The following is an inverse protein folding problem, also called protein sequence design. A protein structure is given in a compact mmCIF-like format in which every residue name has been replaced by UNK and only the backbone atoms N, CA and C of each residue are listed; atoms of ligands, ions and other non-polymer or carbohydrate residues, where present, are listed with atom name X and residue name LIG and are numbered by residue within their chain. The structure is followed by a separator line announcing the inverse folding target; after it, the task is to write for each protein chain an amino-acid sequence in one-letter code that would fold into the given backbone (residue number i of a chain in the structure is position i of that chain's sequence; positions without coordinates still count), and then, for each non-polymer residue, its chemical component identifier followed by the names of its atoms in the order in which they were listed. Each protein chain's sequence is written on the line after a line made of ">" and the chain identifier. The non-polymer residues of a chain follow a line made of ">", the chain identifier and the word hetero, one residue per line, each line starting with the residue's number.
data_IF_333315945872
#
_entry.id   IF_333315945872
#
_cell.length_a   1.000
_cell.length_b   1.000
_cell.length_c   1.000
_cell.angle_alpha   90.00
_cell.angle_beta   90.00
_cell.angle_gamma   90.00
#
_symmetry.space_group_name_H-M   'P 1'
#
loop_
_entity.id
_entity.type
_entity.pdbx_description
1 polymer ?
#
# COMPACT_ATOMS: atom_id res chain seq x y z
N UNK A 1 33.54 -7.95 8.41
CA UNK A 1 33.24 -7.19 8.92
C UNK A 1 33.03 -6.73 7.79
N UNK A 2 32.56 -7.30 7.99
CA UNK A 2 31.73 -7.07 7.74
C UNK A 2 31.13 -6.65 7.61
N UNK A 3 30.95 -6.14 6.91
CA UNK A 3 30.39 -6.11 6.70
C UNK A 3 29.58 -5.43 6.78
N UNK A 4 29.87 -5.65 6.43
CA UNK A 4 28.87 -5.56 6.43
C UNK A 4 27.81 -4.95 6.13
N UNK A 5 27.68 -5.24 6.50
CA UNK A 5 27.22 -5.00 6.34
C UNK A 5 26.65 -4.20 5.99
N UNK A 6 26.72 -4.72 6.57
CA UNK A 6 26.07 -3.51 6.02
C UNK A 6 25.76 -2.20 5.79
N UNK A 7 26.25 -1.96 5.53
CA UNK A 7 25.92 -1.23 5.25
C UNK A 7 24.92 -1.19 3.96
N UNK A 8 24.40 -2.05 3.30
CA UNK A 8 23.97 -2.49 2.57
C UNK A 8 23.10 -1.59 1.61
N UNK A 9 23.04 -1.12 0.85
CA UNK A 9 22.03 -0.07 0.40
C UNK A 9 20.53 -1.07 0.33
N UNK A 10 20.06 0.10 0.28
CA UNK A 10 18.42 -0.49 0.78
C UNK A 10 17.72 -0.93 -0.70
N UNK A 11 16.81 -1.37 -0.29
CA UNK A 11 16.02 -1.82 -1.92
C UNK A 11 15.10 -1.16 -2.69
N UNK A 12 15.00 -1.38 -4.12
CA UNK A 12 14.36 -0.33 -4.61
C UNK A 12 12.67 0.00 -3.48
N UNK A 13 11.94 -1.40 -3.03
CA UNK A 13 11.26 -1.11 -2.72
C UNK A 13 11.18 -0.05 -1.11
N UNK A 14 12.42 -0.65 -0.17
CA UNK A 14 12.52 -0.14 0.77
C UNK A 14 12.62 1.63 0.64
N UNK A 15 13.37 1.94 -0.44
CA UNK A 15 13.38 3.50 -0.83
C UNK A 15 11.97 4.06 -1.45
N UNK A 16 10.99 3.13 -2.09
CA UNK A 16 9.87 3.83 -2.77
C UNK A 16 9.12 4.06 -1.20
N UNK A 17 8.99 2.92 -0.14
CA UNK A 17 8.32 2.91 0.93
C UNK A 17 8.46 4.45 1.60
N UNK A 18 9.97 3.93 2.07
CA UNK A 18 10.43 5.54 2.53
C UNK A 18 9.91 6.91 1.92
N UNK A 19 9.86 7.17 0.58
CA UNK A 19 9.11 8.00 0.01
C UNK A 19 7.61 8.10 0.25
N UNK A 20 7.14 6.87 -0.16
CA UNK A 20 5.70 7.26 0.14
C UNK A 20 5.23 7.45 1.54
N UNK A 21 5.99 6.89 2.90
CA UNK A 21 5.38 7.23 4.12
C UNK A 21 5.64 8.63 4.01
N UNK A 22 5.86 9.38 3.72
CA UNK A 22 6.30 11.16 3.99
C UNK A 22 5.39 11.92 3.38
N UNK A 23 4.22 11.27 2.27
CA UNK A 23 3.23 11.98 1.77
C UNK A 23 2.70 12.80 2.63
N UNK A 24 2.35 11.72 3.36
CA UNK A 24 1.25 12.18 4.30
C UNK A 24 1.35 11.81 6.16
N UNK A 25 1.51 12.76 7.13
CA UNK A 25 1.69 12.44 8.40
C UNK A 25 0.94 11.67 9.18
N UNK A 26 -0.68 11.37 8.42
CA UNK A 26 -1.07 10.54 8.80
C UNK A 26 -1.26 9.57 8.83
N UNK A 27 -0.18 9.03 8.03
CA UNK A 27 -0.32 7.41 6.99
C UNK A 27 0.44 6.85 7.96
N UNK A 28 -0.66 5.21 8.02
CA UNK A 28 0.16 4.45 9.03
C UNK A 28 0.96 3.39 8.94
N UNK A 29 0.75 2.86 7.97
CA UNK A 29 1.77 1.64 6.86
C UNK A 29 1.08 2.07 5.10
N UNK A 30 2.97 1.57 4.73
CA UNK A 30 2.52 1.33 3.29
C UNK A 30 2.85 -0.20 3.16
N UNK A 31 2.64 -0.80 2.29
CA UNK A 31 3.09 -2.18 1.89
C UNK A 31 3.16 -2.28 -0.03
N UNK A 32 3.60 -3.09 0.20
CA UNK A 32 3.45 -3.65 -1.65
C UNK A 32 3.50 -5.36 -1.77
N UNK A 33 2.62 -5.28 -2.80
CA UNK A 33 2.24 -6.49 -2.96
C UNK A 33 2.03 -7.26 -4.31
N UNK A 34 2.91 -8.10 -4.18
CA UNK A 34 1.97 -9.07 -5.98
C UNK A 34 0.65 -9.35 -5.65
N UNK A 35 0.49 -9.75 -6.64
CA UNK A 35 -1.30 -10.08 -7.21
C UNK A 35 -1.53 -11.59 -6.64
N UNK A 36 -0.60 -12.63 -5.90
CA UNK A 36 -0.53 -13.68 -5.43
C UNK A 36 -1.31 -13.47 -3.48
N UNK A 37 -0.60 -11.98 -3.58
CA UNK A 37 -1.15 -12.05 -2.35
C UNK A 37 0.18 -12.17 -0.92
N UNK A 38 1.54 -12.19 -1.86
CA UNK A 38 2.42 -11.83 -0.96
C UNK A 38 2.94 -10.58 -0.93
N UNK A 39 3.37 -10.49 0.38
CA UNK A 39 3.73 -9.00 0.86
C UNK A 39 5.59 -8.91 0.48
N UNK A 40 5.86 -7.61 -0.62
CA UNK A 40 7.31 -8.23 -0.72
C UNK A 40 8.27 -6.60 0.12
N UNK A 41 7.39 -6.09 0.69
CA UNK A 41 7.95 -5.02 1.51
C UNK A 41 6.91 -4.07 2.31
N UNK A 42 7.06 -3.74 3.53
CA UNK A 42 6.23 -3.01 4.08
C UNK A 42 6.86 -2.37 4.98
N UNK A 43 6.46 -0.98 5.39
CA UNK A 43 7.06 -0.02 6.07
C UNK A 43 5.70 0.50 7.68
N UNK A 44 6.00 0.07 8.79
CA UNK A 44 4.61 0.88 9.72
C UNK A 44 5.34 2.01 10.00
N UNK A 45 4.32 2.68 10.05
CA UNK A 45 4.79 4.45 10.68
C UNK A 45 4.51 4.66 11.88
N UNK A 46 3.90 4.25 12.63
CA UNK A 46 3.43 4.55 13.51
C UNK A 46 3.21 3.57 14.66
N UNK A 47 2.91 3.93 16.26
CA UNK A 47 3.27 2.96 16.69
C UNK A 47 1.39 3.04 17.95
N UNK A 48 0.88 3.37 16.80
CA UNK A 48 -0.85 3.60 16.94
C UNK A 48 -1.17 2.03 16.79
N UNK A 49 -2.01 1.99 17.88
CA UNK A 49 -2.40 0.37 18.11
C UNK A 49 -3.31 -0.07 17.20
N UNK A 50 -3.16 -1.31 16.50
CA UNK A 50 -4.00 -1.81 15.37
C UNK A 50 -5.16 -1.87 15.49
N UNK A 51 -6.06 -1.74 14.42
CA UNK A 51 -7.48 -1.96 14.60
C UNK A 51 -7.72 -3.22 14.63
N UNK A 52 -7.28 -3.95 13.96
CA UNK A 52 -7.67 -5.10 13.31
C UNK A 52 -6.29 -6.35 13.70
N UNK A 53 -6.58 -7.69 14.16
CA UNK A 53 -5.95 -8.62 14.87
C UNK A 53 -5.04 -8.78 13.52
N UNK A 54 -4.34 -9.70 13.71
CA UNK A 54 -2.86 -10.16 12.57
C UNK A 54 -3.88 -11.00 11.89
N UNK A 55 -4.86 -11.76 11.93
CA UNK A 55 -5.54 -12.58 11.45
C UNK A 55 -6.51 -12.00 10.29
N UNK A 56 -7.48 -10.76 11.38
CA UNK A 56 -7.89 -9.98 10.28
C UNK A 56 -7.15 -9.08 9.26
N UNK A 57 -6.02 -8.78 9.43
CA UNK A 57 -5.41 -8.13 8.69
C UNK A 57 -5.10 -8.86 7.55
N UNK A 58 -4.77 -10.42 7.63
CA UNK A 58 -4.55 -11.39 6.80
C UNK A 58 -5.75 -11.57 5.91
N UNK A 59 -6.88 -12.07 6.16
CA UNK A 59 -8.09 -11.51 5.72
C UNK A 59 -8.34 -10.61 4.57
N UNK A 60 -8.16 -9.35 5.69
CA UNK A 60 -8.23 -8.14 4.78
C UNK A 60 -7.62 -7.85 3.34
N UNK A 61 -5.88 -8.67 3.71
CA UNK A 61 -5.33 -8.56 2.37
C UNK A 61 -5.59 -9.81 1.45
N UNK A 62 -6.23 -10.90 2.14
CA UNK A 62 -6.77 -11.51 0.40
C UNK A 62 -7.98 -11.11 -0.10
N UNK A 63 -8.54 -10.61 0.62
CA UNK A 63 -9.53 -9.61 0.43
C UNK A 63 -10.19 -9.25 -1.24
N UNK A 64 -8.87 -7.86 -0.04
CA UNK A 64 -8.24 -7.10 -1.22
C UNK A 64 -7.50 -7.39 -2.40
N UNK A 65 -6.50 -8.36 -2.32
CA UNK A 65 -5.92 -8.87 -3.63
C UNK A 65 -7.20 -9.89 -4.44
N UNK A 66 -8.03 -10.66 -4.07
CA UNK A 66 -9.22 -10.98 -4.72
C UNK A 66 -9.92 -10.34 -5.84
N UNK A 67 -10.29 -8.88 -4.76
CA UNK A 67 -10.98 -8.53 -5.02
C UNK A 67 -10.40 -7.48 -6.67
N UNK A 68 -8.99 -7.54 -6.44
CA UNK A 68 -8.49 -6.41 -7.63
C UNK A 68 -8.21 -7.79 -8.34
N UNK A 69 -8.02 -8.77 -8.49
CA UNK A 69 -7.78 -9.68 -9.38
C UNK A 69 -9.27 -10.02 -9.76
N UNK A 70 -10.43 -9.66 -9.52
CA UNK A 70 -11.62 -10.03 -9.86
C UNK A 70 -11.77 -8.81 -11.16
N UNK A 71 -11.45 -7.89 -10.73
CA UNK A 71 -11.61 -6.43 -11.57
C UNK A 71 -10.87 -6.67 -12.94
N UNK A 72 -9.68 -7.06 -12.91
CA UNK A 72 -9.09 -7.53 -13.98
C UNK A 72 -9.49 -8.25 -15.16
N UNK A 73 -10.22 -9.01 -14.58
CA UNK A 73 -11.45 -10.04 -15.72
C UNK A 73 -12.31 -9.11 -16.48
N UNK A 74 -12.56 -7.67 -16.21
CA UNK A 74 -13.80 -6.75 -17.00
C UNK A 74 -12.81 -5.64 -17.48
N UNK A 75 -11.12 -5.95 -17.34
CA UNK A 75 -10.40 -4.52 -18.53
C UNK A 75 -10.90 -4.43 -19.84
N UNK A 76 -11.15 -5.22 -20.08
CA UNK A 76 -11.98 -5.57 -21.74
C UNK A 76 -12.92 -4.54 -22.27
N UNK A 77 -13.74 -4.42 -20.52
CA UNK A 77 -14.88 -3.45 -20.84
C UNK A 77 -14.92 -1.82 -20.36
N UNK A 78 -14.26 -1.97 -19.55
CA UNK A 78 -13.81 -0.96 -18.13
C UNK A 78 -12.40 -0.46 -17.91
N UNK A 79 -11.30 -0.68 -18.71
CA UNK A 79 -9.87 -0.73 -18.95
C UNK A 79 -9.43 -1.08 -17.01
N UNK A 80 -8.40 -1.39 -17.09
CA UNK A 80 -7.69 -1.17 -15.85
C UNK A 80 -7.68 -0.37 -14.83
N UNK A 81 -8.39 -1.26 -13.06
CA UNK A 81 -8.42 -0.27 -12.15
C UNK A 81 -7.15 0.31 -11.86
N UNK A 82 -7.17 1.73 -11.40
CA UNK A 82 -5.81 2.28 -11.51
C UNK A 82 -5.87 2.26 -9.55
N UNK A 83 -6.71 3.00 -9.31
CA UNK A 83 -6.67 2.78 -7.30
C UNK A 83 -8.02 2.56 -7.03
N UNK A 84 -8.12 1.96 -5.24
CA UNK A 84 -9.46 1.92 -4.82
C UNK A 84 -9.00 2.84 -3.35
N UNK A 85 -9.98 3.73 -2.91
CA UNK A 85 -9.76 4.55 -1.59
C UNK A 85 -11.00 3.65 -0.74
N UNK A 86 -10.88 3.68 0.41
CA UNK A 86 -11.74 2.88 1.05
C UNK A 86 -11.58 4.00 2.50
N UNK A 87 -13.07 4.58 2.73
CA UNK A 87 -13.09 4.96 3.68
C UNK A 87 -13.94 4.57 4.91
N UNK A 88 -13.22 4.32 6.10
CA UNK A 88 -14.21 3.96 6.88
C UNK A 88 -14.21 5.24 8.32
N UNK A 89 -14.94 5.13 9.04
CA UNK A 89 -15.30 6.04 10.34
C UNK A 89 -13.60 6.48 11.03
N UNK A 90 -13.03 4.85 11.43
CA UNK A 90 -11.86 5.24 12.21
C UNK A 90 -10.60 4.93 11.15
N UNK A 91 -10.62 5.34 9.89
CA UNK A 91 -9.48 5.03 9.39
C UNK A 91 -9.96 4.49 7.50
N UNK A 92 -8.94 4.89 6.69
CA UNK A 92 -8.85 4.86 5.23
C UNK A 92 -8.22 3.97 4.66
N UNK A 93 -8.04 3.13 3.51
CA UNK A 93 -7.64 2.81 3.05
C UNK A 93 -7.26 2.82 1.29
N UNK A 94 -6.20 3.05 0.75
CA UNK A 94 -5.96 3.28 -0.39
C UNK A 94 -5.17 2.29 -1.19
N UNK A 95 -5.23 1.45 -2.14
CA UNK A 95 -4.68 0.34 -2.64
C UNK A 95 -4.51 1.21 -4.39
N UNK A 96 -2.94 1.49 -5.08
CA UNK A 96 -2.61 2.13 -6.22
C UNK A 96 -2.21 0.67 -7.34
N UNK A 97 -2.30 0.08 -8.03
CA UNK A 97 -1.84 -0.49 -9.14
C UNK A 97 -0.06 0.12 -9.22
N UNK A 98 0.87 -0.93 -9.14
CA UNK A 98 2.17 -0.32 -8.76
C UNK A 98 2.85 -1.29 -10.08
N UNK A 99 2.40 -0.55 -11.71
CA UNK A 99 2.30 -1.93 -12.59
C UNK A 99 1.52 -2.87 -12.81
N UNK A 100 1.60 -3.46 -13.31
CA UNK A 100 0.69 -4.58 -13.87
C UNK A 100 0.44 -5.20 -12.58
N UNK A 101 1.28 -6.07 -12.16
CA UNK A 101 1.89 -6.91 -11.60
C UNK A 101 1.66 -6.41 -9.65
N UNK A 102 1.64 -5.69 -9.48
CA UNK A 102 1.70 -4.92 -8.17
C UNK A 102 1.21 -4.05 -7.37
N UNK A 103 0.99 -4.03 -6.47
CA UNK A 103 -0.13 -3.18 -5.23
C UNK A 103 0.57 -2.55 -4.59
N UNK A 104 0.36 -1.39 -4.24
CA UNK A 104 1.12 -0.28 -3.25
C UNK A 104 -0.88 0.18 -2.76
N UNK A 105 -0.56 -0.63 -1.13
CA UNK A 105 -1.49 -0.57 -0.36
C UNK A 105 -1.11 0.76 0.99
N UNK A 106 -2.07 0.97 1.07
CA UNK A 106 -1.41 2.14 2.45
C UNK A 106 -2.69 2.45 3.25
N UNK A 107 -2.57 2.66 4.39
CA UNK A 107 -3.70 2.98 5.18
C UNK A 107 -3.15 4.15 6.20
N UNK A 108 -4.34 5.03 6.55
CA UNK A 108 -4.39 6.42 7.18
C UNK A 108 -5.06 6.48 8.17
N UNK A 109 -5.03 6.76 9.11
CA UNK A 109 -5.58 7.61 10.37
C UNK A 109 -6.95 8.20 9.43
N UNK A 110 -7.99 8.77 9.89
CA UNK A 110 -9.60 9.36 9.86
C UNK A 110 -9.17 10.58 9.00
N UNK A 111 -7.86 11.42 9.67
CA UNK A 111 -7.87 12.49 9.22
C UNK A 111 -6.92 12.51 7.96
N UNK A 112 -6.35 12.04 7.48
CA UNK A 112 -5.28 11.65 6.29
C UNK A 112 -6.06 10.87 5.10
N UNK A 113 -5.24 10.88 4.31
CA UNK A 113 -5.47 10.87 2.84
C UNK A 113 -6.91 11.57 2.11
N UNK A 114 -6.56 13.00 2.07
CA UNK A 114 -7.69 13.44 1.91
C UNK A 114 -7.38 13.76 0.48
N UNK A 115 -8.28 14.43 0.06
CA UNK A 115 -8.68 14.61 -1.72
C UNK A 115 -7.57 14.46 -2.55
N UNK A 116 -6.34 15.04 -2.14
CA UNK A 116 -5.41 15.48 -3.18
C UNK A 116 -4.33 14.00 -2.99
N UNK A 117 -4.64 12.81 -2.09
CA UNK A 117 -3.62 12.08 -1.89
C UNK A 117 -3.70 11.36 -2.89
N UNK A 118 -3.95 10.99 -4.15
CA UNK A 118 -3.56 9.91 -4.73
C UNK A 118 -2.80 10.73 -5.91
N UNK A 119 -3.58 12.03 -6.15
CA UNK A 119 -2.02 12.46 -6.91
C UNK A 119 -0.75 12.69 -6.50
N UNK A 120 -0.95 12.75 -5.20
CA UNK A 120 0.27 13.16 -4.39
C UNK A 120 1.23 11.80 -4.56
N UNK A 121 0.28 10.93 -4.35
CA UNK A 121 1.26 9.93 -4.11
C UNK A 121 1.86 8.95 -5.46
N UNK A 122 0.69 9.16 -6.63
CA UNK A 122 1.49 8.70 -8.29
C UNK A 122 2.48 9.81 -8.60
N UNK A 123 2.54 10.95 -7.48
CA UNK A 123 3.71 11.72 -8.02
C UNK A 123 4.95 11.00 -7.33
N UNK A 124 4.95 10.46 -6.20
CA UNK A 124 6.11 9.49 -5.79
C UNK A 124 6.73 8.61 -6.44
N UNK A 125 5.75 7.31 -6.78
CA UNK A 125 5.45 6.59 -7.56
C UNK A 125 6.11 6.69 -8.99
N UNK A 126 6.13 7.83 -10.04
CA UNK A 126 6.64 7.88 -11.02
C UNK A 126 8.44 7.88 -11.46
#
# INVERSE_FOLDING_TARGET
>A
MMKNTINKSETKYEKLLNRVVEVDPHMRSAAIADLDGAILEKRQVTKTRDFLTAEQDREVMEYTINYWNYRKTMKDKIGNAKFILESYENFKKLVIALGPERLLIMTFDKEGGQKDIIERIQSVIR
#
